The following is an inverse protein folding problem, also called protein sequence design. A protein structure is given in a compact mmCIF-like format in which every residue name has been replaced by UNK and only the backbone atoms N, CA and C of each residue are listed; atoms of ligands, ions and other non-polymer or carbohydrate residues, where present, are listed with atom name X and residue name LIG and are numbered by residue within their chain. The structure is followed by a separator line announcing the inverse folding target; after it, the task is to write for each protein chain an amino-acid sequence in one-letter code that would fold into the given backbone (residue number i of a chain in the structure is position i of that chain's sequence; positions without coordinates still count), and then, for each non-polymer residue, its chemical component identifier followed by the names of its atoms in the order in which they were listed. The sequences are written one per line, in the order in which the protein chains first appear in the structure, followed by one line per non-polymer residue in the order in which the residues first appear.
data_IF_749286949636
#
_entry.id   IF_749286949636
#
_cell.length_a   1.000
_cell.length_b   1.000
_cell.length_c   1.000
_cell.angle_alpha   90.00
_cell.angle_beta   90.00
_cell.angle_gamma   90.00
#
_symmetry.space_group_name_H-M   'P 1'
#
loop_
_entity.id
_entity.type
_entity.pdbx_description
1 polymer ?
#
# COMPACT_ATOMS: atom_id res chain seq x y z
N UNK A 1 3.42 -10.27 -44.71
CA UNK A 1 2.55 -10.13 -43.31
C UNK A 1 3.19 -11.13 -41.71
N UNK A 2 4.33 -12.10 -42.57
CA UNK A 2 5.12 -13.18 -41.47
C UNK A 2 6.66 -12.23 -40.74
N UNK A 3 6.80 -10.72 -41.35
CA UNK A 3 7.74 -10.08 -40.78
C UNK A 3 7.26 -9.03 -39.54
N UNK A 4 5.82 -8.49 -39.86
CA UNK A 4 5.17 -7.67 -39.10
C UNK A 4 4.99 -8.27 -37.71
N UNK A 5 4.71 -9.68 -37.63
CA UNK A 5 4.45 -10.32 -36.22
C UNK A 5 4.85 -9.87 -35.35
N UNK A 6 6.54 -10.31 -35.74
CA UNK A 6 7.38 -10.10 -34.81
C UNK A 6 7.87 -8.62 -34.03
N UNK A 7 7.72 -7.47 -34.91
CA UNK A 7 8.15 -6.21 -34.95
C UNK A 7 6.09 -5.89 -33.79
N UNK A 8 5.60 -6.31 -34.27
CA UNK A 8 4.53 -5.98 -32.77
C UNK A 8 4.72 -6.68 -31.65
N UNK A 9 5.11 -7.97 -31.56
CA UNK A 9 5.49 -8.49 -30.42
C UNK A 9 6.01 -7.80 -29.47
N UNK A 10 7.38 -7.39 -30.38
CA UNK A 10 8.59 -6.05 -29.54
C UNK A 10 7.73 -4.83 -29.17
N UNK A 11 6.99 -4.18 -29.69
CA UNK A 11 6.41 -3.10 -30.00
C UNK A 11 5.36 -3.31 -28.73
N UNK A 12 5.00 -4.43 -28.62
CA UNK A 12 3.90 -4.71 -27.65
C UNK A 12 4.81 -4.54 -26.16
N UNK A 13 5.83 -5.55 -25.75
CA UNK A 13 6.75 -5.40 -24.78
C UNK A 13 7.21 -4.79 -24.25
N UNK A 14 7.89 -3.97 -24.97
CA UNK A 14 8.46 -2.47 -25.19
C UNK A 14 6.90 -1.35 -24.05
N UNK A 15 6.09 -1.34 -24.67
CA UNK A 15 4.71 -0.75 -24.56
C UNK A 15 3.91 -0.94 -22.91
N UNK A 16 3.80 -2.59 -22.77
CA UNK A 16 3.49 -2.88 -21.80
C UNK A 16 4.29 -2.98 -20.30
N UNK A 17 5.88 -3.10 -20.93
CA UNK A 17 6.72 -2.93 -19.98
C UNK A 17 6.93 -1.66 -19.37
N UNK A 18 7.05 -0.72 -20.36
CA UNK A 18 6.99 0.91 -19.49
C UNK A 18 5.97 1.91 -19.39
N UNK A 19 5.16 0.94 -19.16
CA UNK A 19 3.81 1.44 -18.67
C UNK A 19 3.74 1.39 -17.14
N UNK A 20 4.16 0.41 -17.02
CA UNK A 20 4.79 0.46 -15.46
C UNK A 20 5.78 0.94 -14.78
N UNK A 21 6.31 1.58 -15.28
CA UNK A 21 7.50 2.29 -15.07
C UNK A 21 7.36 3.52 -14.49
N UNK A 22 6.59 4.44 -14.82
CA UNK A 22 6.07 5.65 -14.20
C UNK A 22 5.13 5.46 -13.06
N UNK A 23 4.44 4.09 -12.89
CA UNK A 23 3.99 4.07 -11.67
C UNK A 23 4.58 3.48 -10.48
N UNK A 24 5.80 2.71 -11.01
CA UNK A 24 6.97 2.47 -9.54
C UNK A 24 7.97 3.96 -9.52
N UNK A 25 8.10 4.41 -10.17
CA UNK A 25 8.66 6.03 -9.75
C UNK A 25 7.71 6.70 -9.09
N UNK A 26 6.37 7.03 -9.43
CA UNK A 26 5.61 7.47 -8.97
C UNK A 26 5.94 7.11 -7.49
N UNK A 27 5.64 5.32 -7.55
CA UNK A 27 5.17 4.59 -5.90
C UNK A 27 6.70 4.71 -5.00
N UNK A 28 7.91 5.03 -5.51
CA UNK A 28 8.87 5.09 -5.18
C UNK A 28 8.92 6.28 -3.95
N UNK A 29 8.82 7.32 -5.04
CA UNK A 29 9.47 9.03 -5.09
C UNK A 29 8.92 9.51 -3.82
N UNK A 30 7.12 9.19 -4.25
CA UNK A 30 6.21 9.68 -3.32
C UNK A 30 5.71 8.88 -2.24
N UNK A 31 6.14 7.82 -1.93
CA UNK A 31 6.22 6.70 -0.61
C UNK A 31 4.55 6.89 -0.17
N UNK A 32 3.83 7.03 -1.18
CA UNK A 32 2.14 7.02 -0.70
C UNK A 32 1.86 6.29 -1.46
N UNK A 33 1.00 5.14 -1.27
CA UNK A 33 0.37 3.97 -1.43
C UNK A 33 -1.28 3.40 -1.20
N UNK A 34 -1.35 4.92 -0.56
CA UNK A 34 -2.68 4.75 0.24
C UNK A 34 -4.06 4.23 -1.41
N UNK A 35 -3.65 5.00 -2.76
CA UNK A 35 -4.53 4.69 -3.51
C UNK A 35 -4.30 3.06 -4.81
N UNK A 36 -3.01 2.61 -3.82
CA UNK A 36 -2.93 1.02 -4.52
C UNK A 36 -3.44 -0.32 -3.84
N UNK A 37 -4.09 -0.52 -4.45
CA UNK A 37 -4.85 -1.94 -4.28
C UNK A 37 -3.44 -2.61 -3.89
N UNK A 38 -3.48 -3.76 -3.01
CA UNK A 38 -2.81 -4.68 -2.01
C UNK A 38 -3.66 -5.93 -2.99
N UNK A 39 -4.64 -5.92 -3.02
CA UNK A 39 -5.63 -7.44 -3.47
C UNK A 39 -4.57 -7.85 -5.43
N UNK A 40 -5.23 -6.27 -5.75
CA UNK A 40 -4.86 -5.94 -7.31
C UNK A 40 -3.49 -6.48 -7.20
N UNK A 41 -2.39 -6.06 -6.92
CA UNK A 41 -0.69 -5.71 -7.10
C UNK A 41 -0.58 -7.53 -7.13
N UNK A 42 -1.03 -7.91 -5.83
CA UNK A 42 -1.08 -9.47 -5.71
C UNK A 42 -0.98 -10.70 -6.62
N UNK A 43 -2.72 -10.00 -7.24
CA UNK A 43 -2.71 -11.22 -8.13
C UNK A 43 -1.98 -10.70 -9.78
N UNK A 44 -1.93 -9.88 -9.74
CA UNK A 44 -1.19 -9.04 -11.09
C UNK A 44 0.05 -9.75 -11.30
N UNK A 45 0.93 -9.47 -9.73
CA UNK A 45 2.59 -10.24 -9.78
C UNK A 45 2.18 -11.36 -10.08
N UNK A 46 1.36 -12.62 -9.01
CA UNK A 46 1.06 -13.93 -9.34
C UNK A 46 0.76 -14.23 -11.03
N UNK A 47 -0.01 -13.54 -11.78
CA UNK A 47 -0.52 -13.58 -13.11
C UNK A 47 0.79 -13.36 -13.92
N UNK A 48 1.35 -12.58 -13.53
CA UNK A 48 2.47 -12.06 -14.56
C UNK A 48 4.00 -13.28 -14.45
N UNK A 49 4.07 -13.89 -13.23
CA UNK A 49 4.89 -15.01 -13.10
C UNK A 49 4.37 -16.22 -13.66
N UNK A 50 2.79 -16.17 -13.09
CA UNK A 50 2.22 -17.53 -14.04
C UNK A 50 2.52 -17.21 -16.36
N UNK A 51 2.23 -16.05 -16.30
CA UNK A 51 2.81 -16.23 -18.02
C UNK A 51 4.75 -16.28 -18.05
N UNK A 52 5.25 -15.54 -17.11
CA UNK A 52 6.50 -15.82 -17.42
C UNK A 52 6.93 -17.53 -17.56
N UNK A 53 6.33 -18.07 -16.27
CA UNK A 53 6.85 -19.62 -16.94
C UNK A 53 5.97 -20.14 -18.01
N UNK A 54 5.01 -19.63 -18.22
CA UNK A 54 4.41 -20.34 -19.24
C UNK A 54 4.97 -19.34 -20.54
N UNK A 55 5.82 -18.64 -20.58
CA UNK A 55 6.81 -18.62 -21.88
C UNK A 55 8.28 -19.16 -21.99
N UNK A 56 8.50 -19.63 -20.58
CA UNK A 56 9.71 -20.39 -20.50
C UNK A 56 8.95 -22.06 -21.30
N UNK A 57 7.90 -22.00 -20.78
CA UNK A 57 7.53 -24.24 -21.43
C UNK A 57 7.65 -23.62 -22.60
N UNK A 58 7.06 -22.36 -23.50
CA UNK A 58 6.58 -22.32 -24.61
C UNK A 58 8.24 -21.97 -25.81
N UNK A 59 9.07 -21.46 -25.00
CA UNK A 59 10.09 -20.99 -25.42
C UNK A 59 9.89 -19.66 -26.39
N UNK A 60 8.95 -18.88 -25.93
CA UNK A 60 8.97 -17.74 -26.44
C UNK A 60 9.53 -15.98 -25.84
N UNK A 61 10.48 -16.03 -26.41
CA UNK A 61 11.74 -14.99 -25.85
C UNK A 61 11.33 -13.73 -25.60
N UNK A 62 10.48 -12.81 -26.15
CA UNK A 62 9.31 -11.81 -26.38
C UNK A 62 8.72 -12.03 -24.92
N UNK A 63 7.84 -12.80 -24.80
CA UNK A 63 6.74 -13.47 -23.71
C UNK A 63 7.69 -13.51 -22.53
N UNK A 64 9.03 -14.16 -22.66
CA UNK A 64 9.79 -14.36 -21.64
C UNK A 64 10.15 -12.47 -21.10
N UNK A 65 10.94 -12.15 -21.75
CA UNK A 65 11.69 -11.09 -21.53
C UNK A 65 10.75 -9.45 -21.16
N UNK A 66 9.34 -9.57 -21.59
CA UNK A 66 8.05 -8.78 -20.75
C UNK A 66 7.70 -8.90 -19.74
N UNK A 67 7.34 -10.31 -19.46
CA UNK A 67 6.92 -10.48 -18.05
C UNK A 67 8.33 -10.63 -16.77
N UNK A 68 9.80 -10.90 -17.38
CA UNK A 68 10.49 -10.55 -16.26
C UNK A 68 10.72 -9.10 -15.58
N UNK A 69 10.71 -8.45 -17.20
CA UNK A 69 10.95 -7.01 -16.45
C UNK A 69 9.40 -6.53 -15.92
N UNK A 70 8.33 -6.49 -16.46
CA UNK A 70 7.34 -6.67 -15.53
C UNK A 70 7.08 -7.12 -14.06
N UNK A 71 7.43 -8.23 -13.66
CA UNK A 71 7.57 -8.75 -12.53
C UNK A 71 8.54 -8.03 -11.80
N UNK A 72 9.73 -7.80 -11.96
CA UNK A 72 10.39 -6.84 -11.14
C UNK A 72 9.83 -5.58 -10.89
N UNK A 73 9.51 -5.11 -11.50
CA UNK A 73 8.79 -3.82 -11.04
C UNK A 73 7.47 -4.29 -10.13
N UNK A 74 6.48 -5.11 -10.70
CA UNK A 74 5.35 -5.58 -10.04
C UNK A 74 5.57 -5.48 -8.51
N UNK A 75 6.61 -6.60 -8.07
CA UNK A 75 7.34 -6.89 -7.10
C UNK A 75 8.16 -5.80 -5.91
N UNK A 76 8.64 -4.87 -6.47
CA UNK A 76 9.62 -3.56 -6.36
C UNK A 76 7.60 -2.85 -5.54
N UNK A 77 6.29 -2.84 -6.17
CA UNK A 77 5.26 -1.91 -5.90
C UNK A 77 4.70 -2.33 -4.71
N UNK A 78 4.68 -3.97 -5.19
CA UNK A 78 3.90 -4.53 -4.53
C UNK A 78 4.42 -4.58 -2.87
N UNK A 79 5.99 -4.60 -2.76
CA UNK A 79 6.58 -4.21 -1.80
C UNK A 79 6.41 -3.17 -0.76
N UNK A 80 6.11 -2.23 -1.29
CA UNK A 80 6.81 -0.73 -0.76
C UNK A 80 5.26 -0.66 -0.16
N UNK A 81 4.22 -1.12 -1.24
CA UNK A 81 2.42 -1.04 -0.50
C UNK A 81 2.42 -2.02 0.77
N UNK A 82 3.14 -2.98 0.72
CA UNK A 82 2.99 -4.26 2.38
C UNK A 82 3.70 -3.12 3.23
N UNK A 83 4.40 -2.73 2.48
CA UNK A 83 5.62 -1.75 3.81
C UNK A 83 4.80 -0.83 4.49
N UNK A 84 4.48 0.21 3.19
CA UNK A 84 3.90 1.29 3.91
C UNK A 84 2.39 1.04 4.52
N UNK A 85 1.80 -0.15 4.04
CA UNK A 85 0.40 -0.09 4.74
C UNK A 85 0.32 -0.97 6.14
N UNK A 86 1.40 -1.60 6.26
CA UNK A 86 1.75 -2.00 7.68
C UNK A 86 2.03 -0.62 8.68
N UNK A 87 3.21 0.05 8.31
CA UNK A 87 3.59 1.42 9.13
C UNK A 87 2.56 2.32 8.90
N UNK A 88 1.31 2.85 7.77
CA UNK A 88 0.26 3.65 8.94
C UNK A 88 -0.64 2.86 9.08
N UNK A 89 -1.07 1.49 9.25
CA UNK A 89 -1.86 0.59 9.96
C UNK A 89 -1.37 0.46 11.75
N UNK A 90 0.57 0.23 11.61
CA UNK A 90 1.28 1.10 13.22
C UNK A 90 0.95 2.54 13.98
N UNK A 91 0.96 3.35 12.98
CA UNK A 91 0.73 4.49 13.40
C UNK A 91 -1.23 4.85 14.04
N UNK A 92 -1.92 4.25 13.01
CA UNK A 92 -3.31 4.20 13.37
C UNK A 92 -3.67 3.81 14.94
N UNK A 93 -2.71 2.70 14.94
CA UNK A 93 -2.88 2.08 16.22
C UNK A 93 -2.46 2.59 17.43
N UNK A 94 -1.32 2.78 17.29
CA UNK A 94 -0.77 4.07 18.45
C UNK A 94 -1.60 5.15 18.74
N UNK A 95 -1.94 6.06 17.60
CA UNK A 95 -2.59 7.18 18.14
C UNK A 95 -3.98 6.73 18.40
N UNK A 96 -5.03 5.87 18.33
CA UNK A 96 -5.82 5.51 18.66
C UNK A 96 -5.77 4.96 20.41
N UNK A 97 -4.63 4.30 20.83
CA UNK A 97 -4.06 4.22 21.88
C UNK A 97 -4.32 5.75 22.84
N UNK A 98 -3.44 6.63 22.29
CA UNK A 98 -3.08 7.75 22.93
C UNK A 98 -4.44 8.46 22.80
N UNK A 99 -5.17 8.60 22.15
CA UNK A 99 -6.70 9.18 21.98
C UNK A 99 -7.53 8.37 22.94
N UNK A 100 -7.34 7.00 23.02
CA UNK A 100 -8.03 6.27 24.87
C UNK A 100 -7.19 6.83 25.94
N UNK A 101 -6.12 7.00 25.91
CA UNK A 101 -5.68 7.50 27.36
C UNK A 101 -6.00 9.06 27.67
N UNK A 102 -5.81 9.36 26.83
CA UNK A 102 -6.19 10.93 27.11
C UNK A 102 -7.83 11.14 27.51
N UNK A 103 -8.77 10.35 27.03
CA UNK A 103 -10.22 10.46 27.00
C UNK A 103 -10.53 9.64 28.32
N UNK A 104 -9.45 8.45 28.88
CA UNK A 104 -9.59 8.24 30.13
C UNK A 104 -9.42 9.19 31.10
N UNK A 105 -7.91 9.60 31.19
CA UNK A 105 -6.99 10.74 32.09
C UNK A 105 -8.28 12.16 32.03
N UNK A 106 -8.88 12.26 31.17
CA UNK A 106 -10.18 13.18 31.02
C UNK A 106 -11.41 12.96 31.92
N UNK A 107 -11.41 11.86 31.77
CA UNK A 107 -12.84 11.54 32.43
C UNK A 107 -12.85 11.30 33.42
N UNK A 108 -11.00 10.64 34.09
CA UNK A 108 -10.90 10.98 35.45
C UNK A 108 -10.82 12.38 36.19
N UNK A 109 -10.20 13.19 35.39
CA UNK A 109 -10.31 14.29 36.37
C UNK A 109 -10.97 15.01 36.17
N UNK A 110 -11.76 14.73 35.23
CA UNK A 110 -13.89 15.35 35.36
C UNK A 110 -14.03 14.77 36.54
N UNK A 111 -14.51 13.84 36.72
CA UNK A 111 -15.20 12.64 38.04
C UNK A 111 -14.35 13.37 38.85
N UNK A 112 -13.50 14.01 39.27
CA UNK A 112 -12.37 14.37 40.36
C UNK A 112 -13.08 15.63 40.89
N UNK A 113 -13.03 16.41 39.49
CA UNK A 113 -13.15 18.08 39.84
C UNK A 113 -14.64 18.17 40.10
N UNK A 114 -15.34 17.27 39.59
CA UNK A 114 -16.93 17.13 40.04
C UNK A 114 -17.13 16.74 41.53
N UNK A 115 -16.28 16.05 41.88
CA UNK A 115 -16.13 15.62 43.14
C UNK A 115 -15.85 16.37 44.63
N UNK A 116 -14.59 17.46 43.83
CA UNK A 116 -14.34 18.60 44.78
C UNK A 116 -15.30 19.66 44.58
N UNK A 117 -16.49 19.65 43.38
CA UNK A 117 -17.07 20.88 43.40
C UNK A 117 -18.64 20.71 44.63
N UNK A 118 -18.80 19.93 44.89
CA UNK A 118 -19.81 19.33 45.33
C UNK A 118 -19.63 18.83 46.88
N UNK A 119 -18.24 18.47 47.57
CA UNK A 119 -17.57 18.71 48.37
C UNK A 119 -16.91 20.07 48.92
N UNK A 120 -17.06 21.02 48.09
CA UNK A 120 -16.46 22.53 48.66
C UNK A 120 -17.66 23.14 49.49
N UNK A 121 -16.99 23.59 50.77
CA UNK A 121 -17.65 23.85 52.08
C UNK A 121 -17.95 25.56 51.54
N UNK A 122 -18.50 26.05 50.41
CA UNK A 122 -18.96 27.00 50.34
C UNK A 122 -20.31 27.10 49.49
N UNK A 123 -21.34 26.07 49.51
CA UNK A 123 -22.69 25.62 48.72
C UNK A 123 -23.34 26.11 49.97
N UNK A 124 -23.65 26.47 50.64
CA UNK A 124 -24.58 27.47 52.01
C UNK A 124 -23.73 28.37 52.28
N UNK A 125 -24.29 29.65 52.07
CA UNK A 125 -24.24 30.83 52.54
C UNK A 125 -24.56 31.79 51.45
N UNK A 126 -25.51 32.60 50.89
CA UNK A 126 -26.01 33.51 50.56
C UNK A 126 -27.87 33.58 50.56
#
# INVERSE_FOLDING_TARGET
MQELVPLFGYVAAILTTLSFLPQAIKTIKEKNTEGISLVMYSLFTSGVLMWLLYGLFVNDIPIIVANAVTLILAVTILTLKIKYSQMLNNRKKTIQSRTVFIHVCYSKYKSVYRFQQLNSPFHGHL
#
